data_IF_965547811214
#
_entry.id   IF_965547811214
#
_cell.length_a   1.000
_cell.length_b   1.000
_cell.length_c   1.000
_cell.angle_alpha   90.00
_cell.angle_beta   90.00
_cell.angle_gamma   90.00
#
_symmetry.space_group_name_H-M   'P 1'
#
loop_
_entity.id
_entity.type
_entity.pdbx_description
1 polymer ?
#
# COMPACT_ATOMS: atom_id res chain seq x y z
N UNK A 1 13.76 0.53 -9.06
CA UNK A 1 12.95 1.36 -7.62
C UNK A 1 11.18 1.38 -8.06
N UNK A 2 10.17 0.81 -7.46
CA UNK A 2 8.59 0.51 -8.41
C UNK A 2 7.96 1.90 -8.04
N UNK A 3 7.47 1.97 -9.59
CA UNK A 3 6.71 3.31 -9.38
C UNK A 3 5.58 3.17 -9.98
N UNK A 4 4.47 3.33 -8.62
CA UNK A 4 3.34 3.69 -8.50
C UNK A 4 2.65 4.70 -9.34
N UNK A 5 1.13 3.80 -10.12
CA UNK A 5 0.66 5.41 -10.66
C UNK A 5 -1.05 5.07 -10.77
N UNK A 6 -1.62 6.14 -10.59
CA UNK A 6 -2.71 6.28 -10.47
C UNK A 6 -3.58 5.41 -12.19
N UNK A 7 -4.52 4.66 -11.87
CA UNK A 7 -4.55 4.05 -12.59
C UNK A 7 -6.06 5.17 -13.55
N UNK A 8 -6.60 5.63 -12.91
CA UNK A 8 -7.66 6.19 -13.57
C UNK A 8 -7.06 7.67 -14.01
N UNK A 9 -6.17 7.81 -13.67
CA UNK A 9 -5.94 9.31 -14.23
C UNK A 9 -5.17 8.75 -15.34
N UNK A 10 -4.70 7.77 -15.42
CA UNK A 10 -4.12 7.53 -16.72
C UNK A 10 -4.63 6.71 -17.91
N UNK A 11 -5.75 5.78 -17.42
CA UNK A 11 -7.15 6.11 -18.29
C UNK A 11 -7.40 6.88 -18.80
N UNK A 12 -7.63 8.12 -18.24
CA UNK A 12 -8.24 9.68 -18.38
C UNK A 12 -7.41 10.20 -19.77
N UNK A 13 -6.08 10.16 -19.25
CA UNK A 13 -5.18 10.70 -20.22
C UNK A 13 -5.14 10.28 -21.67
N UNK A 14 -5.14 8.93 -21.49
CA UNK A 14 -5.04 7.75 -22.63
C UNK A 14 -6.30 8.01 -23.66
N UNK A 15 -7.76 8.32 -22.77
CA UNK A 15 -8.90 8.38 -23.47
C UNK A 15 -8.57 10.10 -24.11
N UNK A 16 -8.06 11.20 -23.30
CA UNK A 16 -7.99 12.30 -23.63
C UNK A 16 -7.43 12.77 -25.16
N UNK A 17 -5.60 11.93 -25.28
CA UNK A 17 -5.51 11.55 -26.37
C UNK A 17 -5.97 10.82 -27.34
N UNK A 18 -7.27 10.28 -27.06
CA UNK A 18 -8.03 9.94 -28.60
C UNK A 18 -7.61 8.59 -28.80
N UNK A 19 -6.84 8.15 -27.75
CA UNK A 19 -6.70 6.42 -28.12
C UNK A 19 -7.79 5.64 -27.60
N UNK A 20 -8.57 4.82 -28.11
CA UNK A 20 -9.77 3.71 -27.97
C UNK A 20 -8.57 3.13 -27.01
N UNK A 21 -9.37 2.98 -25.42
CA UNK A 21 -8.71 2.42 -24.42
C UNK A 21 -10.36 1.30 -24.53
N UNK A 22 -10.34 0.08 -24.91
CA UNK A 22 -11.23 -1.15 -24.95
C UNK A 22 -10.90 -1.84 -24.19
N UNK A 23 -11.68 -2.90 -22.87
CA UNK A 23 -11.67 -4.39 -22.33
C UNK A 23 -10.79 -5.25 -22.45
N UNK A 24 -10.33 -5.01 -24.15
CA UNK A 24 -9.81 -6.21 -25.12
C UNK A 24 -8.67 -6.16 -25.59
N UNK A 25 -7.85 -4.96 -25.25
CA UNK A 25 -6.32 -3.99 -25.26
C UNK A 25 -6.60 -3.20 -26.52
N UNK A 26 -5.51 -2.86 -27.01
CA UNK A 26 -5.01 -2.02 -28.49
C UNK A 26 -5.22 -2.58 -29.45
N UNK A 27 -5.66 -3.55 -29.47
CA UNK A 27 -5.94 -4.81 -31.05
C UNK A 27 -6.01 -2.68 -32.18
N UNK A 28 -5.80 -3.12 -32.81
CA UNK A 28 -5.76 -2.62 -34.00
C UNK A 28 -5.70 -0.61 -34.32
N UNK A 29 -4.77 -0.27 -33.14
CA UNK A 29 -4.22 1.16 -32.93
C UNK A 29 -2.87 1.76 -33.63
N UNK A 30 -2.42 2.19 -34.44
CA UNK A 30 -1.30 2.90 -34.62
C UNK A 30 -0.49 3.42 -33.57
N UNK A 31 -0.92 3.18 -32.28
CA UNK A 31 0.33 3.85 -30.83
C UNK A 31 1.33 2.81 -31.37
N UNK A 32 2.65 3.27 -31.51
CA UNK A 32 4.15 2.61 -31.65
C UNK A 32 4.36 2.11 -29.89
N UNK A 33 4.88 1.24 -30.04
CA UNK A 33 4.88 1.03 -27.94
C UNK A 33 5.68 1.82 -26.95
N UNK A 34 6.63 2.81 -28.14
CA UNK A 34 7.32 4.07 -27.71
C UNK A 34 6.07 4.99 -27.31
N UNK A 35 4.78 5.80 -28.06
CA UNK A 35 4.45 6.27 -27.48
C UNK A 35 3.73 5.86 -25.88
N UNK A 36 2.74 4.72 -25.97
CA UNK A 36 2.59 4.00 -24.92
C UNK A 36 3.46 4.45 -23.64
N UNK A 37 4.53 4.00 -24.13
CA UNK A 37 5.77 4.11 -23.02
C UNK A 37 6.53 5.55 -22.36
N UNK A 38 5.95 6.49 -23.25
CA UNK A 38 6.46 7.88 -23.24
C UNK A 38 5.09 8.31 -22.08
N UNK A 39 4.30 8.18 -22.38
CA UNK A 39 3.05 8.23 -21.73
C UNK A 39 3.08 8.05 -20.08
N UNK A 40 2.85 6.53 -20.46
CA UNK A 40 3.31 6.00 -18.84
C UNK A 40 4.74 6.41 -17.61
N UNK A 41 5.66 7.09 -18.54
CA UNK A 41 6.94 7.25 -18.09
C UNK A 41 6.56 9.10 -17.53
N UNK A 42 5.82 8.98 -18.10
CA UNK A 42 5.45 11.09 -17.90
C UNK A 42 4.06 11.44 -16.74
N UNK A 43 3.54 9.94 -16.40
CA UNK A 43 2.67 10.16 -15.02
C UNK A 43 3.70 10.20 -13.88
N UNK A 44 2.55 11.08 -13.14
CA UNK A 44 3.51 10.94 -11.68
C UNK A 44 3.72 9.82 -11.43
N UNK A 45 4.65 9.40 -10.26
CA UNK A 45 4.51 9.08 -9.22
C UNK A 45 3.50 8.74 -8.41
N UNK A 46 2.33 8.10 -8.10
CA UNK A 46 1.84 8.14 -6.60
C UNK A 46 2.29 7.91 -5.53
N UNK A 47 1.83 8.64 -4.42
CA UNK A 47 2.83 8.84 -3.31
C UNK A 47 1.99 7.49 -2.39
N UNK A 48 2.11 6.44 -2.79
CA UNK A 48 1.61 5.44 -2.29
C UNK A 48 2.45 4.07 -1.93
N UNK A 49 2.33 3.61 -0.63
CA UNK A 49 3.41 2.31 -0.66
C UNK A 49 2.51 1.12 -0.51
N UNK A 50 2.92 0.00 -0.68
CA UNK A 50 2.13 -1.25 -0.52
C UNK A 50 1.64 -1.42 0.67
N UNK A 51 0.65 -1.56 0.89
CA UNK A 51 0.07 -2.05 2.67
C UNK A 51 1.01 -3.13 3.02
N UNK A 52 1.64 -2.99 4.14
CA UNK A 52 2.41 -3.71 4.63
C UNK A 52 1.18 -4.37 5.62
N UNK A 53 0.89 -5.71 5.79
CA UNK A 53 0.55 -6.75 6.53
C UNK A 53 1.48 -7.44 7.33
N UNK A 54 0.76 -7.54 8.80
CA UNK A 54 1.69 -7.82 9.86
C UNK A 54 0.79 -8.53 10.82
N UNK A 55 1.44 -9.39 11.80
CA UNK A 55 0.44 -9.72 13.01
C UNK A 55 1.12 -9.18 14.25
N UNK A 56 0.40 -9.10 15.16
CA UNK A 56 0.73 -9.26 16.67
C UNK A 56 1.42 -10.39 17.26
N UNK A 57 2.50 -10.55 17.16
CA UNK A 57 3.48 -11.53 17.57
C UNK A 57 3.39 -11.64 19.70
N UNK A 58 3.05 -12.68 20.25
CA UNK A 58 2.84 -12.65 21.60
C UNK A 58 4.72 -12.81 21.82
N UNK A 59 5.09 -12.22 23.18
CA UNK A 59 6.45 -12.55 23.65
C UNK A 59 6.21 -13.14 24.48
N UNK A 60 7.63 -13.48 25.05
CA UNK A 60 7.61 -14.08 26.51
C UNK A 60 7.02 -13.45 27.71
N UNK A 61 7.33 -12.15 27.61
CA UNK A 61 6.96 -11.16 28.43
C UNK A 61 5.17 -10.97 28.50
N UNK A 62 5.06 -11.56 27.45
CA UNK A 62 3.45 -11.80 27.47
C UNK A 62 2.60 -11.59 28.88
N UNK A 63 3.35 -12.65 29.40
CA UNK A 63 2.39 -13.20 30.66
C UNK A 63 3.06 -12.54 31.55
N UNK A 64 3.96 -11.84 31.76
CA UNK A 64 4.08 -10.76 32.72
C UNK A 64 4.12 -9.19 32.63
N UNK A 65 4.11 -9.06 31.20
CA UNK A 65 3.91 -7.24 31.53
C UNK A 65 2.95 -7.18 30.11
N UNK A 66 2.39 -8.02 29.67
CA UNK A 66 0.94 -7.99 28.62
C UNK A 66 2.04 -7.56 27.12
N UNK A 67 3.06 -7.73 26.89
CA UNK A 67 4.10 -7.12 25.63
C UNK A 67 3.28 -8.10 24.26
N UNK A 68 3.49 -7.34 23.22
CA UNK A 68 3.20 -7.94 22.30
C UNK A 68 4.35 -7.07 21.52
N UNK A 69 4.43 -7.70 19.97
CA UNK A 69 5.71 -7.53 18.91
C UNK A 69 5.17 -7.28 17.60
N UNK A 70 5.34 -6.16 17.02
CA UNK A 70 4.73 -5.92 15.36
C UNK A 70 5.56 -7.12 14.99
N UNK A 71 5.13 -7.85 13.76
CA UNK A 71 5.90 -8.83 12.94
C UNK A 71 6.69 -8.15 12.00
N UNK A 72 6.18 -6.81 11.27
CA UNK A 72 6.72 -6.53 10.27
C UNK A 72 8.26 -5.40 10.43
N UNK A 73 7.80 -4.35 11.57
CA UNK A 73 8.89 -3.43 12.35
C UNK A 73 9.89 -4.18 13.44
N UNK A 74 9.49 -5.16 14.35
CA UNK A 74 9.54 -6.26 15.43
C UNK A 74 9.85 -5.24 16.42
N UNK A 75 9.31 -4.13 16.35
CA UNK A 75 8.92 -3.29 17.86
C UNK A 75 7.58 -3.94 18.51
N UNK A 76 8.11 -3.80 19.67
CA UNK A 76 8.02 -4.34 21.08
C UNK A 76 6.27 -3.03 21.65
N UNK A 77 5.54 -3.21 22.10
CA UNK A 77 4.32 -2.30 22.69
C UNK A 77 3.77 -3.10 24.22
N UNK A 78 3.58 -2.17 25.24
CA UNK A 78 3.45 -2.72 26.42
C UNK A 78 1.88 -2.42 26.24
N UNK A 79 1.28 -3.45 26.44
CA UNK A 79 -0.77 -3.15 26.66
C UNK A 79 -1.55 -2.39 27.28
N UNK A 80 -0.33 -1.38 28.21
CA UNK A 80 -0.58 -0.33 28.69
C UNK A 80 -0.51 0.98 27.62
N UNK A 81 0.55 0.97 26.29
CA UNK A 81 0.70 1.69 25.17
C UNK A 81 -0.24 1.80 24.07
N UNK A 82 -0.39 0.56 24.25
CA UNK A 82 -1.65 0.06 23.07
C UNK A 82 -3.10 0.78 22.95
N UNK A 83 -3.51 0.45 24.64
CA UNK A 83 -4.62 0.88 25.24
C UNK A 83 -4.78 2.44 25.50
N UNK A 84 -3.62 2.71 25.65
CA UNK A 84 -4.25 4.12 25.54
C UNK A 84 -3.99 4.77 23.90
N UNK A 85 -3.41 4.19 23.13
CA UNK A 85 -3.64 4.68 21.38
C UNK A 85 -4.94 4.03 20.62
N UNK A 86 -5.61 2.96 21.43
CA UNK A 86 -6.48 2.52 20.97
C UNK A 86 -7.80 1.79 21.58
N UNK A 87 -7.85 2.13 23.10
CA UNK A 87 -8.63 2.02 24.25
C UNK A 87 -8.96 0.81 24.38
N UNK A 88 -10.06 -0.04 24.79
CA UNK A 88 -10.26 -1.23 25.36
C UNK A 88 -9.95 -2.37 24.02
N UNK A 89 -9.74 -1.84 22.88
CA UNK A 89 -9.55 -2.45 21.11
C UNK A 89 -8.36 -2.86 20.95
N UNK A 90 -7.55 -3.78 20.60
CA UNK A 90 -6.57 -3.83 19.70
C UNK A 90 -6.16 -2.80 18.66
N UNK A 91 -5.00 -2.92 18.59
CA UNK A 91 -4.61 -2.01 17.24
C UNK A 91 -4.37 -2.85 15.87
N UNK A 92 -5.71 -1.76 14.82
CA UNK A 92 -5.78 -2.80 13.68
C UNK A 92 -4.08 -2.30 12.86
N UNK A 93 -3.54 -1.19 13.16
CA UNK A 93 -2.34 -1.00 12.52
C UNK A 93 -0.98 -0.68 13.45
N UNK A 94 0.00 -1.44 13.18
CA UNK A 94 1.18 -0.91 14.41
C UNK A 94 1.47 0.79 13.64
N UNK A 95 1.46 1.12 15.37
CA UNK A 95 1.91 3.08 15.28
C UNK A 95 2.82 3.29 15.05
N UNK A 96 4.14 2.60 14.73
CA UNK A 96 5.38 2.79 13.84
C UNK A 96 5.45 3.07 12.67
N UNK A 97 4.84 1.59 12.22
CA UNK A 97 5.21 1.17 10.49
C UNK A 97 4.05 1.60 9.94
N UNK A 98 3.09 1.41 10.26
CA UNK A 98 1.60 1.41 9.75
C UNK A 98 1.17 -0.03 8.93
N UNK A 99 1.57 -0.91 9.47
CA UNK A 99 1.33 -2.55 8.99
C UNK A 99 0.23 -2.51 9.47
N UNK A 100 -1.05 -2.90 8.47
CA UNK A 100 -2.27 -3.52 8.90
C UNK A 100 -2.30 -4.84 9.69
N UNK A 101 -2.60 -4.91 10.68
CA UNK A 101 -2.43 -6.29 11.64
C UNK A 101 -4.06 -7.18 11.40
N UNK A 102 -3.64 -8.21 10.96
CA UNK A 102 -4.22 -9.64 11.14
C UNK A 102 -4.29 -10.84 12.06
#
# INVERSE_FOLDING_TARGET
MTKYIDADNLINELSAACMPIYKKGITGILGDNSSIADIINEQPTADVQEARHGKWESTELMYENGCTRCSECKTEYYASDLEEICGDTFPIYCPLCGARMD
#
